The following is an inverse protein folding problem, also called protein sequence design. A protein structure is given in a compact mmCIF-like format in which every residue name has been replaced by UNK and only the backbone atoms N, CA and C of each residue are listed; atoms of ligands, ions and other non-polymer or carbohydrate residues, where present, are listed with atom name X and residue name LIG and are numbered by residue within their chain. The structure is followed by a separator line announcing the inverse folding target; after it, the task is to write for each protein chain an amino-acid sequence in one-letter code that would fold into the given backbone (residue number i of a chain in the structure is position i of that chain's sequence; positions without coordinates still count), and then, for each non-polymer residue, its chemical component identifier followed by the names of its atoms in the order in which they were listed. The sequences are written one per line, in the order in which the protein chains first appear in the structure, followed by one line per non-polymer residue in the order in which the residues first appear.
data_IF_433576225197
#
_entry.id   IF_433576225197
#
_cell.length_a   1.000
_cell.length_b   1.000
_cell.length_c   1.000
_cell.angle_alpha   90.00
_cell.angle_beta   90.00
_cell.angle_gamma   90.00
#
_symmetry.space_group_name_H-M   'P 1'
#
loop_
_entity.id
_entity.type
_entity.pdbx_description
1 polymer ?
#
# COMPACT_ATOMS: atom_id res chain seq x y z
N UNK A 1 -68.80 87.71 159.36
CA UNK A 1 -69.22 88.69 160.07
C UNK A 1 -68.88 87.87 161.36
N UNK A 2 -67.86 87.51 162.14
CA UNK A 2 -67.71 88.79 163.31
C UNK A 2 -66.63 88.63 163.76
N UNK A 3 -65.72 88.04 163.10
CA UNK A 3 -64.00 88.23 163.28
C UNK A 3 -63.54 89.03 163.46
N UNK A 4 -63.66 90.15 162.38
CA UNK A 4 -62.90 91.48 161.98
C UNK A 4 -63.48 92.60 163.00
N UNK A 5 -64.49 92.82 163.16
CA UNK A 5 -64.91 93.68 164.57
C UNK A 5 -64.32 93.45 165.68
N UNK A 6 -63.97 92.43 166.36
CA UNK A 6 -63.78 91.93 167.47
C UNK A 6 -62.07 92.04 167.91
N UNK A 7 -61.67 91.96 166.33
CA UNK A 7 -59.60 91.93 166.22
C UNK A 7 -59.97 93.42 166.45
N UNK A 8 -60.32 94.24 165.56
CA UNK A 8 -60.50 95.79 165.37
C UNK A 8 -60.75 96.32 166.44
N UNK A 9 -61.47 95.89 167.44
CA UNK A 9 -61.45 96.69 169.21
C UNK A 9 -60.61 96.14 169.99
N UNK A 10 -60.41 94.63 170.20
CA UNK A 10 -58.94 94.51 170.70
C UNK A 10 -57.43 95.18 170.48
N UNK A 11 -57.92 95.70 169.39
CA UNK A 11 -55.83 96.11 168.93
C UNK A 11 -55.98 97.68 169.49
N UNK A 12 -57.57 98.64 169.14
CA UNK A 12 -57.41 99.67 169.80
C UNK A 12 -57.43 99.83 170.99
N UNK A 13 -57.64 98.94 172.32
CA UNK A 13 -58.08 99.33 173.52
C UNK A 13 -56.11 99.15 173.45
N UNK A 14 -55.37 98.02 173.13
CA UNK A 14 -53.81 97.61 173.62
C UNK A 14 -53.31 99.12 172.67
N UNK A 15 -53.61 99.38 171.79
CA UNK A 15 -52.97 100.67 171.45
C UNK A 15 -52.94 101.71 172.25
N UNK A 16 -54.19 102.15 172.69
CA UNK A 16 -54.70 102.97 173.66
C UNK A 16 -53.42 102.64 175.66
N UNK A 17 -53.23 101.30 176.00
CA UNK A 17 -52.46 101.14 176.91
C UNK A 17 -50.89 101.25 176.73
N UNK A 18 -50.57 101.19 175.68
CA UNK A 18 -49.06 101.17 175.50
C UNK A 18 -48.98 102.51 175.12
N UNK A 19 -49.74 103.55 174.77
CA UNK A 19 -49.50 104.95 174.38
C UNK A 19 -49.14 105.77 175.98
N UNK A 20 -50.15 105.03 177.02
CA UNK A 20 -49.67 105.40 178.03
C UNK A 20 -48.61 105.20 178.67
N UNK A 21 -47.86 104.11 178.62
CA UNK A 21 -47.08 103.72 179.01
C UNK A 21 -45.20 104.27 178.88
N UNK A 22 -45.65 104.38 177.52
CA UNK A 22 -44.54 105.14 176.80
C UNK A 22 -44.33 106.50 177.29
N UNK A 23 -45.19 107.42 177.61
CA UNK A 23 -45.17 108.99 177.84
C UNK A 23 -44.77 108.60 179.38
N UNK A 24 -44.84 107.91 180.28
CA UNK A 24 -45.15 107.70 181.88
C UNK A 24 -43.43 107.27 181.85
N UNK A 25 -42.64 106.46 180.95
CA UNK A 25 -41.52 106.37 180.81
C UNK A 25 -40.45 107.56 180.50
N UNK A 26 -40.80 108.45 179.59
CA UNK A 26 -40.46 109.37 179.07
C UNK A 26 -40.34 110.60 180.10
N UNK A 27 -41.31 111.09 180.22
CA UNK A 27 -41.14 111.92 181.72
C UNK A 27 -40.58 111.42 183.07
N UNK A 28 -40.53 110.37 183.52
CA UNK A 28 -40.20 109.85 184.54
C UNK A 28 -37.97 109.75 184.40
N UNK A 29 -37.78 109.87 182.71
CA UNK A 29 -36.05 110.21 182.63
C UNK A 29 -35.58 111.45 182.84
N UNK A 30 -36.93 112.63 182.64
CA UNK A 30 -36.95 113.81 182.59
C UNK A 30 -37.28 114.34 183.95
N UNK A 31 -37.13 113.85 185.01
CA UNK A 31 -36.97 114.50 186.06
C UNK A 31 -36.15 113.98 187.22
N UNK A 32 -35.50 112.53 186.51
CA UNK A 32 -34.51 112.54 187.20
C UNK A 32 -33.42 113.04 187.21
N UNK A 33 -33.18 113.83 186.09
CA UNK A 33 -31.54 114.43 185.90
C UNK A 33 -30.33 113.89 185.48
N UNK A 34 -30.84 112.32 184.92
CA UNK A 34 -30.19 111.40 184.29
C UNK A 34 -29.49 111.92 182.95
N UNK A 35 -28.29 112.10 182.97
CA UNK A 35 -27.27 112.60 181.44
C UNK A 35 -26.91 111.12 181.32
N UNK A 36 -27.47 110.96 180.21
CA UNK A 36 -26.79 109.87 179.21
C UNK A 36 -26.14 110.53 178.06
N UNK A 37 -24.89 110.39 177.90
CA UNK A 37 -23.91 110.74 176.85
C UNK A 37 -23.67 112.43 177.41
N UNK A 38 -23.47 112.86 178.45
CA UNK A 38 -23.46 114.06 178.34
C UNK A 38 -24.46 115.69 177.72
N UNK A 39 -25.61 115.18 177.87
CA UNK A 39 -26.72 115.72 177.11
C UNK A 39 -27.29 116.52 178.17
N UNK A 40 -27.81 117.23 177.78
CA UNK A 40 -28.59 118.50 179.03
C UNK A 40 -30.16 117.62 179.11
N UNK A 41 -30.34 117.34 180.46
CA UNK A 41 -31.29 116.76 180.58
C UNK A 41 -32.48 116.34 180.24
N UNK A 42 -33.10 117.69 179.12
CA UNK A 42 -34.11 117.55 178.33
C UNK A 42 -34.04 116.65 176.75
N UNK A 43 -32.86 116.38 176.42
CA UNK A 43 -32.84 115.75 175.01
C UNK A 43 -32.75 114.24 175.59
N UNK A 44 -32.35 114.17 176.28
CA UNK A 44 -32.10 112.47 176.73
C UNK A 44 -33.70 111.77 176.75
N UNK A 45 -34.65 112.95 177.30
CA UNK A 45 -36.48 111.85 177.06
C UNK A 45 -36.76 111.76 175.82
N UNK A 46 -36.02 112.73 174.94
CA UNK A 46 -36.93 112.48 173.62
C UNK A 46 -36.37 111.56 172.67
N UNK A 47 -35.13 110.77 173.03
CA UNK A 47 -34.80 109.42 172.48
C UNK A 47 -35.40 108.76 172.30
N UNK A 48 -35.53 108.10 174.32
CA UNK A 48 -36.21 106.84 174.16
C UNK A 48 -37.96 106.72 173.89
N UNK A 49 -38.44 108.36 173.50
CA UNK A 49 -39.32 108.03 172.72
C UNK A 49 -39.61 107.55 171.62
N UNK A 50 -38.81 107.62 170.81
CA UNK A 50 -38.41 107.83 169.61
C UNK A 50 -38.13 105.82 168.84
N UNK A 51 -37.83 105.45 170.02
CA UNK A 51 -37.36 104.33 169.91
C UNK A 51 -38.54 103.15 170.32
N UNK A 52 -39.61 103.73 171.52
CA UNK A 52 -40.68 102.77 170.93
C UNK A 52 -41.76 103.03 170.44
N UNK A 53 -41.96 104.06 169.89
CA UNK A 53 -42.64 103.75 168.14
C UNK A 53 -42.30 102.90 166.81
N UNK A 54 -40.63 103.01 167.35
CA UNK A 54 -40.09 102.25 165.86
C UNK A 54 -40.71 100.89 166.20
N UNK A 55 -40.84 100.37 167.39
CA UNK A 55 -41.07 99.38 168.07
C UNK A 55 -42.08 98.69 167.18
N UNK A 56 -43.25 99.28 167.81
CA UNK A 56 -44.56 98.97 167.61
C UNK A 56 -45.31 98.94 166.16
N UNK A 57 -45.12 99.79 164.84
CA UNK A 57 -45.00 99.61 163.78
C UNK A 57 -44.59 98.37 163.00
N UNK A 58 -42.94 97.61 163.28
CA UNK A 58 -42.87 96.43 163.00
C UNK A 58 -43.36 95.48 162.79
N UNK A 59 -43.92 95.61 164.31
CA UNK A 59 -45.03 94.29 164.57
C UNK A 59 -46.38 94.17 164.03
N UNK A 60 -46.41 95.15 164.09
CA UNK A 60 -48.22 95.45 163.07
C UNK A 60 -48.29 94.60 161.57
N UNK A 61 -47.02 94.84 161.14
CA UNK A 61 -46.89 94.58 159.85
C UNK A 61 -46.31 93.61 159.51
N UNK A 62 -45.84 92.86 160.61
CA UNK A 62 -45.65 91.04 160.42
C UNK A 62 -46.42 90.37 160.55
N UNK A 63 -47.71 90.83 161.12
CA UNK A 63 -49.03 89.88 161.90
C UNK A 63 -50.01 90.08 160.61
N UNK A 64 -49.86 91.03 160.23
CA UNK A 64 -50.85 90.77 158.62
C UNK A 64 -50.42 90.05 157.65
N UNK A 65 -49.07 90.48 157.20
CA UNK A 65 -48.72 89.29 156.32
C UNK A 65 -49.11 87.06 156.60
N UNK A 66 -48.81 87.41 157.98
CA UNK A 66 -49.00 85.57 158.17
C UNK A 66 -50.59 85.49 158.59
N UNK A 67 -51.12 86.05 158.46
CA UNK A 67 -52.67 85.72 158.86
C UNK A 67 -53.72 85.80 157.48
N UNK A 68 -53.49 86.45 156.59
CA UNK A 68 -54.28 86.24 155.16
C UNK A 68 -53.48 85.92 154.02
N UNK A 69 -53.86 84.73 153.76
CA UNK A 69 -53.77 83.88 152.66
C UNK A 69 -53.96 84.42 151.38
N UNK A 70 -54.80 85.22 151.09
CA UNK A 70 -55.23 85.98 150.03
C UNK A 70 -54.41 86.45 148.94
N UNK A 71 -53.66 87.62 149.63
CA UNK A 71 -52.38 88.55 149.76
C UNK A 71 -50.89 87.97 149.34
N UNK A 72 -51.03 86.25 150.05
CA UNK A 72 -50.14 85.69 149.39
C UNK A 72 -49.93 85.22 148.05
N UNK A 73 -51.21 84.75 147.66
CA UNK A 73 -51.71 84.29 146.44
C UNK A 73 -51.49 84.57 145.08
N UNK A 74 -52.36 86.33 145.25
CA UNK A 74 -52.15 87.67 144.36
C UNK A 74 -51.07 88.21 144.15
N UNK A 75 -50.26 88.08 144.88
CA UNK A 75 -48.69 88.77 144.28
C UNK A 75 -47.81 87.79 143.71
N UNK A 76 -48.08 86.53 143.73
CA UNK A 76 -46.51 85.45 143.25
C UNK A 76 -47.24 84.37 142.13
N UNK A 77 -48.07 84.49 141.25
CA UNK A 77 -48.47 83.13 139.97
C UNK A 77 -48.48 83.69 138.81
N UNK A 78 -48.72 85.18 138.19
CA UNK A 78 -49.31 85.40 137.06
C UNK A 78 -48.08 84.47 135.68
N UNK A 79 -47.15 84.26 135.81
CA UNK A 79 -45.90 83.78 135.02
C UNK A 79 -46.00 82.09 134.33
N UNK A 80 -47.22 81.47 134.96
CA UNK A 80 -47.47 80.08 134.65
C UNK A 80 -48.43 79.74 133.84
N UNK A 81 -49.31 80.91 133.70
CA UNK A 81 -50.80 80.21 132.81
C UNK A 81 -50.56 80.80 131.22
N UNK A 82 -49.49 81.75 131.20
CA UNK A 82 -49.08 81.89 129.36
C UNK A 82 -48.29 80.76 129.09
N UNK A 83 -47.33 80.19 129.33
CA UNK A 83 -46.43 79.00 128.84
C UNK A 83 -47.25 77.64 128.05
N UNK A 84 -48.86 77.61 128.80
CA UNK A 84 -49.73 76.31 128.68
C UNK A 84 -50.07 76.58 127.29
N UNK A 85 -50.39 77.80 126.96
CA UNK A 85 -51.24 78.62 125.81
C UNK A 85 -49.98 78.24 124.59
N UNK A 86 -49.16 78.60 124.54
CA UNK A 86 -47.47 78.64 123.68
C UNK A 86 -47.37 77.05 123.42
N UNK A 87 -47.78 75.92 124.32
CA UNK A 87 -47.02 74.64 124.09
C UNK A 87 -48.15 74.06 122.76
N UNK A 88 -49.20 74.16 123.46
CA UNK A 88 -50.55 73.46 122.59
C UNK A 88 -50.25 74.55 120.89
N UNK A 89 -49.88 75.11 120.77
CA UNK A 89 -49.74 75.96 119.38
C UNK A 89 -48.27 75.34 118.58
N UNK A 90 -47.71 74.99 119.40
CA UNK A 90 -46.20 74.42 119.12
C UNK A 90 -46.38 72.91 118.11
N UNK A 91 -47.62 72.27 119.22
CA UNK A 91 -47.34 70.74 118.97
C UNK A 91 -48.56 70.64 117.90
N UNK A 92 -49.30 71.75 117.65
CA UNK A 92 -50.79 71.32 116.30
C UNK A 92 -49.36 71.90 115.08
N UNK A 93 -48.85 72.57 115.43
CA UNK A 93 -47.51 73.12 114.36
C UNK A 93 -46.89 71.80 113.80
N UNK A 94 -46.16 71.40 114.36
CA UNK A 94 -45.66 69.90 114.06
C UNK A 94 -46.11 68.71 113.46
N UNK A 95 -47.23 68.64 114.08
CA UNK A 95 -48.28 67.74 113.41
C UNK A 95 -48.93 67.85 112.25
N UNK A 96 -48.72 69.21 112.13
CA UNK A 96 -48.84 69.66 110.52
C UNK A 96 -47.80 69.54 109.44
N UNK A 97 -46.97 70.22 109.86
CA UNK A 97 -45.55 69.71 109.47
C UNK A 97 -44.95 68.60 109.00
N UNK A 98 -45.50 67.15 109.98
CA UNK A 98 -45.32 66.18 109.82
C UNK A 98 -46.25 65.33 108.85
N UNK A 99 -47.23 65.89 108.62
CA UNK A 99 -48.25 65.23 107.67
C UNK A 99 -47.81 65.96 106.52
N UNK A 100 -47.70 67.02 106.38
CA UNK A 100 -47.03 67.72 104.83
C UNK A 100 -46.26 66.83 104.87
N UNK A 101 -45.15 66.06 105.38
CA UNK A 101 -43.67 65.59 105.22
C UNK A 101 -44.16 64.49 104.55
N UNK A 102 -44.62 63.53 105.59
CA UNK A 102 -45.65 62.58 105.17
C UNK A 102 -45.75 62.26 103.93
N UNK A 103 -46.66 63.30 103.14
CA UNK A 103 -47.28 63.45 102.02
C UNK A 103 -46.99 63.50 100.87
N UNK A 104 -45.68 64.00 101.36
CA UNK A 104 -44.28 64.62 100.52
C UNK A 104 -43.59 63.21 100.04
N UNK A 105 -43.80 62.59 100.98
CA UNK A 105 -42.33 61.41 100.79
C UNK A 105 -43.48 60.11 100.28
N UNK A 106 -44.95 60.15 100.95
CA UNK A 106 -45.49 59.17 99.71
C UNK A 106 -45.70 60.01 98.56
N UNK A 107 -46.12 61.44 98.11
CA UNK A 107 -46.15 61.07 96.22
C UNK A 107 -44.59 61.07 96.14
N UNK A 108 -43.86 61.37 96.67
CA UNK A 108 -42.15 60.92 96.06
C UNK A 108 -42.54 59.50 95.96
N UNK A 109 -42.69 58.73 96.82
CA UNK A 109 -42.35 57.25 96.58
C UNK A 109 -43.45 56.38 95.66
N UNK A 110 -44.91 57.60 95.10
CA UNK A 110 -45.72 57.13 94.68
C UNK A 110 -45.49 57.51 93.04
N UNK A 111 -44.72 58.16 92.90
CA UNK A 111 -43.70 59.26 91.65
C UNK A 111 -42.60 58.02 91.32
N UNK A 112 -41.36 57.56 92.62
CA UNK A 112 -40.75 56.62 92.20
C UNK A 112 -41.11 54.88 91.90
N UNK A 113 -42.46 54.52 92.41
CA UNK A 113 -42.72 53.20 92.46
C UNK A 113 -43.79 53.54 90.59
N UNK A 114 -44.49 54.74 90.36
CA UNK A 114 -45.33 54.85 89.14
C UNK A 114 -43.66 54.85 87.73
N UNK A 115 -42.51 55.53 88.27
CA UNK A 115 -41.41 55.55 87.56
C UNK A 115 -40.79 54.01 86.83
N UNK A 116 -40.73 52.91 88.29
CA UNK A 116 -40.33 51.86 88.19
C UNK A 116 -41.37 50.99 87.87
N UNK A 117 -42.97 50.94 87.98
CA UNK A 117 -43.62 50.21 86.64
C UNK A 117 -43.42 50.65 85.29
N UNK A 118 -43.24 52.02 84.86
CA UNK A 118 -43.09 52.40 83.60
C UNK A 118 -41.69 51.59 83.19
N UNK A 119 -40.41 51.69 83.94
CA UNK A 119 -39.42 50.96 83.36
C UNK A 119 -39.74 49.31 83.33
N UNK A 120 -40.20 48.71 83.93
CA UNK A 120 -40.68 47.81 84.36
C UNK A 120 -41.50 47.20 83.10
N UNK A 121 -42.52 48.07 82.67
CA UNK A 121 -43.35 47.50 81.51
C UNK A 121 -42.27 47.66 80.28
N UNK A 122 -41.42 48.94 80.15
CA UNK A 122 -40.56 48.82 78.96
C UNK A 122 -39.69 47.65 78.88
N UNK A 123 -39.48 47.43 79.82
CA UNK A 123 -38.36 46.08 80.12
C UNK A 123 -39.29 44.85 79.44
N UNK A 124 -40.18 44.30 80.12
CA UNK A 124 -40.80 43.68 79.48
C UNK A 124 -41.54 43.85 77.99
N UNK A 125 -41.37 44.47 77.37
CA UNK A 125 -41.71 45.04 76.10
C UNK A 125 -40.41 44.90 75.43
N UNK A 126 -39.55 45.45 75.58
CA UNK A 126 -38.04 44.85 75.27
C UNK A 126 -37.31 43.58 74.90
N UNK A 127 -37.74 43.28 76.19
CA UNK A 127 -37.91 41.63 76.61
C UNK A 127 -38.75 40.59 75.03
N UNK A 128 -39.72 41.49 75.40
CA UNK A 128 -41.05 40.74 74.25
C UNK A 128 -40.39 40.56 73.08
N UNK A 129 -40.11 42.13 72.84
CA UNK A 129 -39.83 42.30 71.09
C UNK A 129 -38.24 41.75 70.99
N UNK A 130 -37.33 41.60 72.03
CA UNK A 130 -36.18 40.78 71.82
C UNK A 130 -36.04 39.14 71.31
N UNK A 131 -36.99 38.78 72.15
CA UNK A 131 -37.75 37.02 72.56
C UNK A 131 -38.05 37.45 70.75
N UNK A 132 -39.02 37.67 70.72
CA UNK A 132 -39.80 37.28 68.96
C UNK A 132 -38.61 38.20 67.86
N UNK A 133 -37.61 38.89 67.92
CA UNK A 133 -36.58 39.20 67.29
C UNK A 133 -35.66 38.10 67.01
N UNK A 134 -35.03 37.29 68.60
CA UNK A 134 -34.07 35.97 68.39
C UNK A 134 -35.21 34.79 67.88
N UNK A 135 -36.69 34.60 67.97
CA UNK A 135 -37.07 33.43 66.98
C UNK A 135 -37.34 33.46 66.00
N UNK A 136 -37.30 34.66 65.19
CA UNK A 136 -36.87 34.99 63.85
C UNK A 136 -35.45 34.86 63.04
N UNK A 137 -34.56 35.15 64.25
CA UNK A 137 -33.13 34.87 63.79
C UNK A 137 -32.89 33.28 63.39
N UNK A 138 -33.44 32.64 64.87
CA UNK A 138 -32.90 31.11 64.91
C UNK A 138 -33.78 30.61 63.46
N UNK A 139 -34.63 30.89 63.47
CA UNK A 139 -35.69 30.14 62.01
C UNK A 139 -35.48 30.46 61.22
N UNK A 140 -34.55 32.23 60.93
CA UNK A 140 -33.46 32.77 59.72
C UNK A 140 -32.14 31.36 59.41
N UNK A 141 -31.68 31.27 60.81
CA UNK A 141 -30.67 30.62 60.65
C UNK A 141 -30.67 28.86 60.34
N UNK A 142 -31.69 28.29 61.06
CA UNK A 142 -32.13 27.29 60.39
C UNK A 142 -32.38 27.09 58.96
N UNK A 143 -33.30 28.02 58.51
CA UNK A 143 -33.20 28.13 57.25
C UNK A 143 -31.81 28.20 56.45
N UNK A 144 -30.97 28.93 56.85
CA UNK A 144 -29.94 28.78 55.89
C UNK A 144 -29.00 27.79 56.06
N UNK A 145 -29.17 27.02 57.48
CA UNK A 145 -28.11 26.21 57.65
C UNK A 145 -28.94 24.98 56.69
N UNK A 146 -30.25 24.71 56.67
CA UNK A 146 -31.08 24.00 55.57
C UNK A 146 -30.58 24.05 54.07
N UNK A 147 -30.48 25.68 54.01
CA UNK A 147 -30.23 26.08 52.45
C UNK A 147 -28.38 25.22 52.43
N UNK A 148 -27.66 25.42 53.19
CA UNK A 148 -25.94 25.25 53.21
C UNK A 148 -26.31 23.81 52.75
N UNK A 149 -27.07 23.14 53.59
CA UNK A 149 -26.76 21.56 53.62
C UNK A 149 -27.18 21.03 52.23
N UNK A 150 -28.57 21.81 51.52
CA UNK A 150 -28.92 21.49 50.19
C UNK A 150 -27.63 21.44 49.04
N UNK A 151 -26.68 22.95 49.48
CA UNK A 151 -26.09 23.44 48.69
C UNK A 151 -24.89 22.37 49.10
N UNK A 152 -24.64 21.89 49.79
CA UNK A 152 -23.58 21.14 50.05
C UNK A 152 -23.80 19.57 49.34
N UNK A 153 -24.74 18.70 49.67
CA UNK A 153 -25.39 17.46 48.65
C UNK A 153 -25.96 17.94 47.40
N UNK A 154 -25.91 18.90 46.89
CA UNK A 154 -25.90 19.24 45.35
C UNK A 154 -24.65 19.55 45.20
N UNK A 155 -23.53 20.33 45.71
CA UNK A 155 -22.15 20.44 45.03
C UNK A 155 -21.51 18.88 45.07
N UNK A 156 -21.62 17.90 46.25
CA UNK A 156 -21.19 16.74 46.29
C UNK A 156 -21.64 15.74 45.39
N UNK A 157 -22.94 15.63 44.62
CA UNK A 157 -23.42 15.06 43.55
C UNK A 157 -22.52 15.36 42.20
N UNK A 158 -22.71 16.57 42.13
CA UNK A 158 -22.19 17.33 40.85
C UNK A 158 -20.52 16.82 40.82
N UNK A 159 -20.02 16.72 41.96
CA UNK A 159 -18.72 16.40 41.70
C UNK A 159 -18.20 15.13 41.77
N UNK A 160 -19.43 14.11 42.23
CA UNK A 160 -19.34 12.83 41.68
C UNK A 160 -19.64 12.65 40.18
N UNK A 161 -20.61 13.51 39.43
CA UNK A 161 -20.73 13.42 38.22
C UNK A 161 -19.63 13.72 37.29
N UNK A 162 -19.12 15.15 37.76
CA UNK A 162 -17.71 15.21 37.37
C UNK A 162 -16.43 14.29 37.25
N UNK A 163 -16.54 14.17 38.43
CA UNK A 163 -15.71 12.51 38.24
C UNK A 163 -16.06 11.32 37.39
N UNK A 164 -17.13 10.74 37.38
CA UNK A 164 -17.04 9.81 36.47
C UNK A 164 -17.20 10.37 35.19
N UNK A 165 -17.71 11.40 34.63
CA UNK A 165 -17.47 12.11 33.80
C UNK A 165 -15.58 12.21 33.06
N UNK A 166 -15.35 12.73 34.21
CA UNK A 166 -13.64 12.94 33.57
C UNK A 166 -12.64 11.50 33.42
N UNK A 167 -13.26 10.35 34.06
CA UNK A 167 -12.56 9.53 34.23
C UNK A 167 -13.26 8.69 32.97
N UNK A 168 -14.59 9.17 32.47
CA UNK A 168 -14.49 8.17 31.31
C UNK A 168 -14.33 8.92 29.76
N UNK A 169 -13.87 10.81 30.12
CA UNK A 169 -13.04 11.37 29.21
C UNK A 169 -11.64 10.68 28.86
N UNK A 170 -11.11 10.47 30.03
CA UNK A 170 -9.95 9.61 30.17
C UNK A 170 -9.70 8.10 29.47
N UNK A 171 -10.84 7.44 29.69
CA UNK A 171 -11.15 6.30 29.15
C UNK A 171 -11.09 6.58 27.32
N UNK A 172 -12.19 6.92 26.92
CA UNK A 172 -12.47 7.34 25.41
C UNK A 172 -11.00 7.99 25.01
N UNK A 173 -10.14 9.23 25.61
CA UNK A 173 -8.90 9.33 25.07
C UNK A 173 -7.82 8.27 25.02
N UNK A 174 -7.75 7.39 26.06
CA UNK A 174 -6.71 6.29 25.91
C UNK A 174 -7.57 5.20 24.57
N UNK A 175 -8.80 4.71 23.98
CA UNK A 175 -9.72 4.25 23.38
C UNK A 175 -8.59 4.86 22.03
N UNK A 176 -9.08 6.35 21.68
CA UNK A 176 -8.72 6.85 20.46
C UNK A 176 -7.33 6.83 20.63
N UNK A 177 -6.75 7.08 21.14
CA UNK A 177 -5.06 7.54 21.24
C UNK A 177 -4.70 5.45 20.28
N UNK A 178 -5.10 4.84 21.06
CA UNK A 178 -5.23 3.41 20.97
C UNK A 178 -5.69 2.58 19.50
N UNK A 179 -6.68 3.17 19.06
CA UNK A 179 -6.95 3.17 17.71
C UNK A 179 -6.74 3.94 16.67
N UNK A 180 -6.37 5.25 16.98
CA UNK A 180 -5.29 5.96 16.23
C UNK A 180 -3.97 4.75 15.79
N UNK A 181 -3.19 4.32 17.07
CA UNK A 181 -2.08 2.89 16.27
C UNK A 181 -2.45 1.93 15.68
N UNK A 182 -3.30 1.17 16.34
CA UNK A 182 -4.16 0.60 15.12
C UNK A 182 -4.10 0.60 14.02
N UNK A 183 -4.94 1.34 13.77
CA UNK A 183 -5.57 2.38 12.17
C UNK A 183 -3.71 2.81 11.50
N UNK A 184 -2.92 3.13 12.26
CA UNK A 184 -1.33 3.19 11.68
C UNK A 184 -0.95 2.52 11.11
N UNK A 185 -1.15 1.39 12.07
CA UNK A 185 -0.24 -0.04 11.60
C UNK A 185 -0.99 -0.58 10.60
N UNK A 186 -2.18 -0.76 10.52
CA UNK A 186 -3.15 -1.33 8.96
C UNK A 186 -2.65 -0.28 8.20
N UNK A 187 -2.69 0.90 8.15
CA UNK A 187 -2.01 1.21 6.94
C UNK A 187 -0.44 1.29 6.62
N UNK A 188 0.67 1.25 7.71
CA UNK A 188 1.57 0.13 6.72
C UNK A 188 1.40 -1.28 6.64
N UNK A 189 0.67 -1.96 6.81
CA UNK A 189 0.26 -3.47 6.10
C UNK A 189 -0.09 -3.27 5.24
N UNK A 190 -1.44 -2.29 4.98
CA UNK A 190 -1.75 -2.13 3.34
C UNK A 190 -1.14 -1.75 2.78
N UNK A 191 -0.04 -0.61 2.81
CA UNK A 191 0.79 -0.58 2.00
C UNK A 191 1.94 -1.32 1.92
N UNK A 192 2.22 -1.85 2.56
CA UNK A 192 3.51 -3.59 1.87
C UNK A 192 1.93 -4.42 1.35
N UNK A 193 1.18 -4.63 1.44
CA UNK A 193 0.30 -5.57 1.09
C UNK A 193 0.53 -5.44 -0.51
N UNK A 194 0.44 -4.02 -0.52
CA UNK A 194 0.54 -3.15 -2.11
C UNK A 194 1.94 -2.90 -2.73
N UNK A 195 2.85 -2.95 -2.01
CA UNK A 195 3.73 -2.96 -2.62
C UNK A 195 4.38 -5.03 -2.97
N UNK A 196 3.88 -5.79 -2.81
CA UNK A 196 4.18 -6.88 -2.77
C UNK A 196 3.39 -7.15 -4.01
N UNK A 197 2.10 -6.81 -4.02
CA UNK A 197 0.82 -7.20 -5.17
C UNK A 197 2.01 -6.40 -6.12
N UNK A 198 2.52 -5.38 -6.37
CA UNK A 198 3.29 -4.75 -7.36
C UNK A 198 4.40 -5.60 -7.76
N UNK A 199 4.88 -6.20 -7.25
CA UNK A 199 6.27 -6.94 -7.14
C UNK A 199 5.78 -7.63 -8.10
N UNK A 200 4.41 -8.52 -7.49
CA UNK A 200 3.76 -9.75 -7.79
C UNK A 200 3.51 -9.58 -9.64
N UNK A 201 3.18 -8.19 -10.07
CA UNK A 201 2.95 -7.90 -11.12
C UNK A 201 3.06 -8.15 -12.34
N UNK A 202 4.85 -7.56 -11.60
CA UNK A 202 5.94 -7.00 -12.41
C UNK A 202 6.50 -8.36 -12.69
N UNK A 203 6.55 -9.63 -11.70
CA UNK A 203 7.59 -11.10 -11.88
C UNK A 203 5.97 -12.00 -12.92
N UNK A 204 4.88 -11.78 -12.65
CA UNK A 204 4.11 -12.25 -13.93
C UNK A 204 4.00 -11.34 -14.98
N UNK A 205 3.75 -10.24 -14.96
CA UNK A 205 4.33 -9.86 -16.67
C UNK A 205 5.58 -10.19 -17.51
N UNK A 206 6.51 -10.55 -16.52
CA UNK A 206 8.30 -10.99 -17.07
C UNK A 206 7.74 -12.36 -17.49
N UNK A 207 7.02 -13.25 -16.67
CA UNK A 207 6.45 -14.74 -16.62
C UNK A 207 6.24 -14.86 -18.06
N UNK A 208 5.30 -13.97 -18.34
CA UNK A 208 4.07 -13.81 -19.28
C UNK A 208 4.99 -13.60 -20.86
N UNK A 209 6.10 -12.37 -20.49
CA UNK A 209 6.46 -12.36 -22.08
C UNK A 209 7.67 -13.39 -22.19
N UNK A 210 8.11 -14.13 -20.76
CA UNK A 210 8.82 -15.48 -21.20
C UNK A 210 8.06 -16.85 -21.81
N UNK A 211 6.89 -16.92 -21.47
CA UNK A 211 5.70 -18.06 -22.09
C UNK A 211 5.79 -17.61 -23.33
N UNK A 212 5.59 -16.62 -23.76
CA UNK A 212 5.40 -16.12 -24.78
C UNK A 212 6.60 -16.26 -25.95
N UNK A 213 7.52 -15.84 -25.58
CA UNK A 213 8.89 -16.17 -26.42
C UNK A 213 9.50 -17.83 -26.57
N UNK A 214 8.64 -18.77 -25.61
CA UNK A 214 9.19 -19.78 -25.46
C UNK A 214 8.01 -20.76 -26.62
N UNK A 215 6.75 -19.80 -26.60
CA UNK A 215 5.59 -20.38 -27.44
C UNK A 215 5.93 -20.04 -28.75
N UNK A 216 6.55 -18.88 -29.35
CA UNK A 216 6.91 -18.87 -30.51
C UNK A 216 7.80 -20.02 -30.88
N UNK A 217 8.96 -20.33 -30.08
CA UNK A 217 10.38 -20.85 -30.20
C UNK A 217 9.62 -22.53 -30.66
N UNK A 218 8.25 -22.70 -29.78
CA UNK A 218 8.01 -24.59 -30.00
C UNK A 218 7.55 -24.52 -31.70
N UNK A 219 6.68 -23.10 -31.70
CA UNK A 219 6.22 -23.36 -32.83
C UNK A 219 6.85 -23.40 -34.52
N UNK A 220 8.00 -22.37 -33.86
CA UNK A 220 9.22 -22.76 -34.89
C UNK A 220 9.63 -24.51 -34.50
N UNK A 221 9.87 -24.34 -33.78
CA UNK A 221 10.57 -25.95 -33.68
C UNK A 221 9.40 -27.03 -34.21
N UNK A 222 8.09 -27.21 -34.07
CA UNK A 222 7.33 -28.06 -34.38
C UNK A 222 6.97 -28.23 -36.22
N UNK A 223 7.12 -26.71 -36.70
CA UNK A 223 7.55 -26.36 -38.10
C UNK A 223 8.96 -27.19 -38.99
N UNK A 224 9.92 -27.10 -38.36
CA UNK A 224 11.33 -27.53 -39.07
C UNK A 224 10.93 -29.03 -38.23
N UNK A 225 10.16 -29.47 -37.50
CA UNK A 225 10.37 -31.30 -36.99
C UNK A 225 9.46 -31.68 -38.29
N UNK A 226 8.21 -30.87 -38.59
CA UNK A 226 7.13 -31.17 -39.76
C UNK A 226 8.11 -31.25 -40.85
N UNK A 227 8.95 -30.30 -41.81
CA UNK A 227 9.79 -30.36 -42.75
C UNK A 227 10.79 -31.52 -42.37
N UNK A 228 11.26 -31.97 -41.45
CA UNK A 228 12.28 -33.07 -41.21
C UNK A 228 11.59 -34.66 -41.32
N UNK A 229 10.04 -34.34 -41.17
CA UNK A 229 9.38 -35.87 -41.23
C UNK A 229 9.14 -35.77 -42.85
N UNK A 230 8.87 -34.77 -43.31
CA UNK A 230 8.75 -34.71 -44.70
C UNK A 230 9.82 -35.17 -45.47
N UNK A 231 11.07 -34.53 -45.08
CA UNK A 231 12.07 -34.91 -45.67
C UNK A 231 12.52 -36.59 -45.27
N UNK A 232 12.64 -36.99 -44.20
CA UNK A 232 12.59 -38.44 -43.81
C UNK A 232 11.80 -39.66 -44.67
N UNK A 233 10.49 -39.22 -44.54
CA UNK A 233 9.75 -40.45 -45.76
C UNK A 233 10.32 -40.22 -47.48
N UNK A 234 10.29 -38.97 -47.50
CA UNK A 234 10.71 -38.90 -48.93
C UNK A 234 12.26 -39.60 -49.04
N UNK A 235 13.37 -39.84 -48.67
CA UNK A 235 14.13 -40.30 -48.28
C UNK A 235 14.18 -42.10 -48.16
N UNK A 236 13.07 -42.36 -47.38
CA UNK A 236 12.99 -43.77 -47.35
C UNK A 236 12.17 -44.17 -48.51
N UNK A 237 11.22 -43.54 -49.04
CA UNK A 237 11.27 -44.06 -50.38
C UNK A 237 12.08 -44.01 -51.79
N UNK A 238 12.83 -43.01 -51.34
CA UNK A 238 13.89 -42.37 -52.24
C UNK A 238 15.11 -44.41 -51.94
N UNK A 239 15.66 -44.67 -50.83
CA UNK A 239 15.84 -45.57 -50.44
C UNK A 239 15.31 -47.08 -51.22
N UNK A 240 14.20 -46.94 -51.06
CA UNK A 240 13.08 -47.90 -51.45
C UNK A 240 13.06 -48.67 -52.70
N UNK A 241 13.66 -47.43 -53.39
CA UNK A 241 13.61 -47.49 -55.36
C UNK A 241 14.81 -47.75 -55.53
N UNK A 242 16.03 -47.46 -54.80
CA UNK A 242 17.50 -47.54 -55.08
C UNK A 242 17.27 -49.02 -54.54
N UNK A 243 16.98 -49.27 -53.76
CA UNK A 243 17.06 -51.14 -53.61
C UNK A 243 16.80 -52.09 -54.33
N UNK A 244 15.41 -51.48 -54.68
CA UNK A 244 14.34 -52.52 -55.85
C UNK A 244 15.82 -52.25 -57.26
N UNK A 245 16.24 -51.30 -57.67
CA UNK A 245 17.18 -50.84 -58.90
C UNK A 245 18.33 -52.04 -58.83
N UNK A 246 19.12 -51.64 -58.08
CA UNK A 246 20.33 -52.42 -57.37
C UNK A 246 19.90 -53.65 -57.33
N UNK A 247 18.56 -54.32 -57.23
CA UNK A 247 18.77 -56.12 -56.94
C UNK A 247 18.71 -56.47 -58.34
N UNK A 248 17.21 -55.47 -59.31
CA UNK A 248 17.50 -55.77 -60.38
C UNK A 248 19.09 -55.92 -60.92
N UNK A 249 19.38 -54.84 -60.89
CA UNK A 249 20.73 -55.00 -61.45
C UNK A 249 21.63 -55.91 -61.45
N UNK A 250 21.52 -56.72 -60.00
CA UNK A 250 22.16 -57.81 -59.78
C UNK A 250 21.93 -58.76 -60.34
N UNK A 251 20.68 -59.04 -60.41
CA UNK A 251 19.99 -60.18 -61.38
C UNK A 251 20.39 -60.14 -62.80
N UNK A 252 20.61 -59.16 -63.52
CA UNK A 252 21.04 -58.92 -65.24
C UNK A 252 22.48 -59.31 -64.73
N UNK A 253 23.58 -58.83 -63.99
CA UNK A 253 24.28 -59.45 -64.18
C UNK A 253 25.06 -60.58 -63.91
N UNK A 254 24.08 -61.16 -63.07
CA UNK A 254 23.99 -62.82 -62.68
C UNK A 254 24.15 -63.70 -64.20
N UNK A 255 23.14 -62.91 -65.07
CA UNK A 255 22.75 -63.31 -66.40
C UNK A 255 23.69 -63.53 -67.14
N UNK A 256 24.33 -62.33 -67.24
CA UNK A 256 25.81 -62.04 -67.94
C UNK A 256 26.99 -62.71 -67.25
N UNK A 257 26.87 -63.10 -65.80
CA UNK A 257 28.17 -63.78 -65.79
C UNK A 257 28.02 -65.20 -65.81
N UNK A 258 27.02 -65.83 -65.73
CA UNK A 258 26.45 -67.34 -66.47
C UNK A 258 26.66 -67.74 -68.02
N UNK A 259 27.15 -66.71 -68.48
CA UNK A 259 27.30 -66.80 -70.17
C UNK A 259 25.93 -67.36 -70.83
N UNK A 260 24.86 -66.84 -70.41
CA UNK A 260 23.59 -67.29 -70.86
C UNK A 260 23.13 -66.19 -71.38
N UNK A 261 23.23 -65.45 -71.33
CA UNK A 261 23.04 -64.00 -72.28
C UNK A 261 23.88 -64.20 -73.55
N UNK A 262 22.88 -64.05 -74.74
CA UNK A 262 23.02 -64.43 -76.07
C UNK A 262 22.40 -63.00 -76.92
N UNK A 263 21.75 -62.35 -76.72
CA UNK A 263 21.53 -61.23 -77.19
C UNK A 263 21.37 -60.03 -76.10
N UNK A 264 21.77 -58.76 -76.57
CA UNK A 264 21.61 -58.06 -75.51
C UNK A 264 20.38 -57.16 -76.27
N UNK A 265 20.02 -56.14 -75.27
CA UNK A 265 19.01 -55.03 -75.39
C UNK A 265 19.77 -54.43 -76.60
N UNK A 266 18.73 -53.37 -77.60
CA UNK A 266 19.69 -52.81 -78.05
C UNK A 266 21.02 -53.28 -79.40
N UNK A 267 20.84 -54.56 -79.26
CA UNK A 267 22.51 -55.48 -80.05
C UNK A 267 21.33 -55.21 -81.72
N UNK A 268 22.36 -55.07 -82.77
CA UNK A 268 21.64 -54.86 -83.96
C UNK A 268 22.06 -56.28 -84.69
N UNK A 269 21.03 -56.97 -84.79
CA UNK A 269 20.55 -58.42 -85.47
C UNK A 269 20.68 -58.51 -86.64
N UNK A 270 20.37 -57.65 -88.03
CA UNK A 270 20.76 -57.75 -89.45
C UNK A 270 20.92 -55.82 -89.65
N UNK A 271 21.67 -55.83 -90.81
CA UNK A 271 21.15 -54.06 -91.04
C UNK A 271 21.73 -54.31 -92.95
N UNK A 272 21.43 -53.60 -93.72
CA UNK A 272 21.35 -53.03 -94.82
C UNK A 272 20.84 -52.25 -94.95
N UNK A 273 21.99 -52.07 -96.32
CA UNK A 273 21.48 -50.76 -97.41
C UNK A 273 20.49 -51.27 -98.19
N UNK A 274 19.07 -50.14 -98.31
CA UNK A 274 18.19 -50.55 -99.73
C UNK A 274 17.62 -49.46 -99.77
N UNK A 275 17.14 -49.79 -101.20
CA UNK A 275 16.57 -48.83 -102.32
C UNK A 275 15.48 -48.78 -103.08
N UNK A 276 14.45 -48.65 -102.99
CA UNK A 276 12.96 -49.04 -103.11
C UNK A 276 12.87 -48.38 -104.53
N UNK A 277 13.28 -48.76 -105.71
CA UNK A 277 12.64 -48.40 -106.84
C UNK A 277 11.26 -48.11 -107.56
N UNK A 278 11.27 -49.58 -107.69
CA UNK A 278 9.49 -50.22 -107.53
C UNK A 278 8.82 -50.49 -106.01
N UNK A 279 8.25 -49.57 -105.63
CA UNK A 279 7.08 -50.05 -104.80
C UNK A 279 6.43 -51.49 -103.98
N UNK A 280 6.22 -51.92 -105.25
CA UNK A 280 5.64 -53.22 -105.28
C UNK A 280 7.41 -54.27 -104.52
N UNK A 281 8.55 -54.11 -104.81
CA UNK A 281 9.51 -54.68 -104.16
C UNK A 281 9.78 -54.11 -102.60
N UNK A 282 8.76 -53.28 -102.22
CA UNK A 282 9.26 -52.85 -99.92
C UNK A 282 9.14 -53.79 -99.63
N UNK A 283 8.15 -55.25 -99.45
CA UNK A 283 7.57 -56.35 -98.68
C UNK A 283 8.41 -56.90 -98.58
N UNK A 284 9.38 -57.33 -100.01
CA UNK A 284 10.03 -58.39 -100.11
C UNK A 284 11.43 -57.78 -99.72
N UNK A 285 12.06 -56.37 -99.79
CA UNK A 285 12.84 -56.13 -99.43
C UNK A 285 13.32 -56.06 -97.40
N UNK A 286 12.17 -56.12 -97.12
CA UNK A 286 11.91 -56.08 -95.15
C UNK A 286 11.56 -57.57 -94.79
N UNK A 287 11.57 -58.20 -95.60
CA UNK A 287 11.43 -59.26 -95.36
C UNK A 287 12.58 -60.52 -95.27
N UNK A 288 13.21 -60.12 -96.27
CA UNK A 288 14.83 -60.32 -96.59
C UNK A 288 15.10 -60.08 -95.09
N UNK A 289 15.46 -58.65 -95.04
CA UNK A 289 16.09 -58.38 -93.81
C UNK A 289 15.40 -59.25 -92.44
N UNK A 290 14.20 -59.09 -92.01
CA UNK A 290 13.68 -59.60 -91.15
C UNK A 290 14.10 -61.23 -90.59
N UNK A 291 14.40 -62.23 -92.14
CA UNK A 291 14.72 -63.73 -92.71
C UNK A 291 16.08 -63.36 -91.62
N UNK A 292 16.92 -62.27 -92.44
CA UNK A 292 18.74 -62.19 -92.03
C UNK A 292 18.72 -62.32 -90.46
N UNK A 293 17.93 -61.19 -89.67
CA UNK A 293 17.76 -60.79 -88.24
C UNK A 293 17.33 -62.08 -87.38
N UNK A 294 16.19 -62.98 -88.06
CA UNK A 294 15.89 -64.10 -87.65
C UNK A 294 17.11 -65.21 -87.44
N UNK A 295 17.80 -65.66 -88.44
CA UNK A 295 18.93 -66.67 -88.15
C UNK A 295 20.09 -65.93 -87.94
N UNK A 296 20.00 -64.85 -87.07
CA UNK A 296 21.08 -64.61 -86.49
C UNK A 296 20.68 -64.57 -84.79
N UNK A 297 19.35 -64.04 -84.45
CA UNK A 297 18.62 -64.23 -83.27
C UNK A 297 19.01 -65.70 -83.20
N UNK A 298 18.25 -66.47 -84.16
CA UNK A 298 18.60 -67.94 -83.92
C UNK A 298 19.89 -68.66 -83.52
N UNK A 299 20.59 -68.23 -84.18
CA UNK A 299 22.08 -69.24 -84.10
C UNK A 299 22.40 -68.46 -82.46
N UNK A 300 21.78 -67.50 -81.81
CA UNK A 300 22.79 -67.08 -80.77
C UNK A 300 21.44 -67.71 -79.48
N UNK A 301 20.56 -67.64 -79.94
CA UNK A 301 19.37 -67.76 -78.89
C UNK A 301 19.60 -69.77 -78.45
N UNK A 302 18.94 -70.36 -79.76
CA UNK A 302 19.04 -71.63 -80.10
C UNK A 302 20.44 -72.24 -80.74
N UNK A 303 21.17 -72.52 -80.91
CA UNK A 303 22.14 -73.00 -81.65
C UNK A 303 22.20 -74.17 -81.92
N UNK A 304 22.41 -74.60 -83.13
CA UNK A 304 22.40 -76.24 -83.53
C UNK A 304 21.16 -76.58 -84.16
N UNK A 305 19.96 -75.51 -84.11
CA UNK A 305 18.64 -76.03 -84.74
C UNK A 305 18.96 -75.05 -86.38
N UNK A 306 19.03 -76.48 -87.06
CA UNK A 306 19.01 -76.07 -88.38
C UNK A 306 17.35 -76.22 -89.34
N UNK A 307 16.16 -76.08 -88.19
CA UNK A 307 14.99 -75.89 -88.82
C UNK A 307 14.57 -74.80 -88.98
N UNK A 308 13.54 -73.89 -90.41
CA UNK A 308 13.70 -72.95 -90.72
C UNK A 308 12.33 -72.05 -89.26
N UNK A 309 12.76 -72.08 -88.30
CA UNK A 309 11.93 -71.31 -87.28
C UNK A 309 12.01 -70.07 -87.03
N UNK A 310 10.81 -69.44 -87.05
CA UNK A 310 11.13 -67.66 -86.74
C UNK A 310 10.88 -67.53 -85.07
N UNK A 311 11.85 -66.77 -84.80
CA UNK A 311 12.26 -66.52 -83.45
C UNK A 311 12.41 -65.34 -83.55
N UNK A 312 12.04 -64.21 -84.40
CA UNK A 312 11.91 -62.69 -84.32
C UNK A 312 10.27 -62.96 -84.61
N UNK A 313 10.26 -61.52 -83.69
CA UNK A 313 8.66 -61.00 -83.55
C UNK A 313 8.71 -59.55 -83.77
N UNK A 314 8.45 -58.83 -84.76
CA UNK A 314 8.10 -57.57 -84.96
C UNK A 314 6.60 -57.26 -85.29
N UNK A 315 6.44 -56.22 -84.75
CA UNK A 315 4.73 -55.44 -84.67
C UNK A 315 4.11 -55.06 -86.35
N UNK A 316 2.76 -56.04 -86.44
CA UNK A 316 2.56 -55.07 -87.72
C UNK A 316 2.94 -53.56 -87.88
N UNK A 317 2.36 -52.78 -86.80
CA UNK A 317 3.27 -51.18 -87.33
C UNK A 317 4.10 -50.72 -87.23
N UNK A 318 5.10 -51.75 -86.61
CA UNK A 318 6.15 -51.48 -86.90
C UNK A 318 6.97 -51.58 -88.12
N UNK A 319 6.90 -52.65 -88.59
CA UNK A 319 6.66 -53.09 -90.31
C UNK A 319 5.93 -51.93 -91.27
N UNK A 320 4.70 -51.58 -90.80
CA UNK A 320 3.83 -50.59 -91.76
C UNK A 320 4.78 -49.04 -91.75
N UNK A 321 5.09 -48.95 -90.30
CA UNK A 321 6.03 -46.90 -90.50
C UNK A 321 7.59 -48.15 -90.96
N UNK A 322 7.88 -49.07 -91.08
CA UNK A 322 9.50 -49.26 -92.15
C UNK A 322 8.91 -48.78 -93.10
N UNK A 323 7.89 -49.60 -93.69
CA UNK A 323 7.61 -49.97 -95.53
C UNK A 323 7.49 -48.28 -95.61
N UNK A 324 6.39 -47.30 -95.17
CA UNK A 324 6.48 -46.09 -95.30
C UNK A 324 7.66 -45.21 -95.37
N UNK A 325 8.33 -45.14 -94.41
CA UNK A 325 9.79 -44.35 -94.28
C UNK A 325 11.08 -44.95 -95.91
N UNK A 326 10.74 -46.18 -95.85
CA UNK A 326 11.63 -46.41 -97.06
C UNK A 326 11.22 -46.78 -98.51
N UNK A 327 9.70 -46.41 -98.60
CA UNK A 327 9.34 -46.31 -99.78
C UNK A 327 9.17 -45.07 -100.81
N UNK A 328 9.93 -44.31 -100.22
CA UNK A 328 10.15 -42.95 -101.29
C UNK A 328 11.51 -42.96 -103.03
N UNK A 329 11.76 -43.97 -102.83
CA UNK A 329 13.15 -44.07 -103.86
C UNK A 329 14.54 -43.63 -103.35
N UNK A 330 14.73 -43.21 -102.30
CA UNK A 330 16.21 -42.91 -101.84
C UNK A 330 16.90 -44.44 -100.82
N UNK A 331 18.38 -43.97 -101.07
CA UNK A 331 18.46 -44.62 -99.87
C UNK A 331 18.97 -44.63 -98.03
N UNK A 332 18.26 -45.94 -98.02
CA UNK A 332 18.03 -46.46 -96.40
C UNK A 332 18.97 -47.22 -95.92
N UNK A 333 19.49 -46.86 -94.74
CA UNK A 333 20.59 -47.71 -93.55
C UNK A 333 19.30 -48.90 -92.75
N UNK A 334 18.68 -49.46 -93.17
CA UNK A 334 17.50 -50.25 -91.99
C UNK A 334 18.22 -51.18 -90.91
N UNK A 335 17.96 -50.99 -89.81
CA UNK A 335 18.65 -51.98 -88.98
C UNK A 335 17.52 -52.74 -88.62
N UNK A 336 17.53 -53.98 -88.03
CA UNK A 336 16.44 -54.79 -87.63
C UNK A 336 17.40 -54.92 -85.64
N UNK A 337 16.74 -54.49 -84.52
CA UNK A 337 17.45 -54.16 -83.25
C UNK A 337 16.61 -55.10 -81.96
N UNK A 338 17.33 -55.94 -81.64
CA UNK A 338 16.88 -56.36 -80.06
C UNK A 338 16.34 -55.45 -79.10
N UNK A 339 14.82 -55.94 -78.88
CA UNK A 339 14.29 -54.78 -77.93
C UNK A 339 14.31 -55.27 -76.96
N UNK A 340 15.10 -56.61 -76.25
CA UNK A 340 15.43 -56.89 -74.90
C UNK A 340 16.43 -57.69 -74.64
N UNK A 341 16.50 -58.21 -73.97
CA UNK A 341 17.42 -59.10 -73.61
C UNK A 341 17.42 -60.88 -73.32
N UNK A 342 17.96 -61.48 -74.19
CA UNK A 342 17.71 -62.68 -74.52
C UNK A 342 18.77 -63.78 -74.34
N UNK A 343 17.85 -64.65 -73.45
CA UNK A 343 19.51 -65.52 -72.87
C UNK A 343 19.35 -67.18 -73.80
N UNK A 344 20.29 -68.30 -73.59
CA UNK A 344 20.18 -69.38 -74.66
C UNK A 344 19.57 -70.12 -73.97
N UNK A 345 18.32 -70.70 -75.06
CA UNK A 345 17.36 -71.85 -74.71
C UNK A 345 16.01 -71.50 -74.65
N UNK A 346 15.94 -69.83 -74.49
CA UNK A 346 14.81 -69.13 -74.22
C UNK A 346 13.80 -69.62 -75.46
N UNK A 347 12.63 -69.84 -75.36
CA UNK A 347 11.77 -70.13 -76.39
C UNK A 347 10.61 -69.20 -76.86
N UNK A 348 10.78 -67.90 -75.72
CA UNK A 348 10.23 -66.51 -76.31
C UNK A 348 10.77 -65.95 -77.88
N UNK A 349 9.51 -65.62 -78.52
CA UNK A 349 10.17 -64.51 -79.54
C UNK A 349 10.89 -63.40 -79.27
N UNK A 350 11.91 -63.28 -80.03
CA UNK A 350 13.10 -62.44 -79.79
C UNK A 350 12.25 -61.33 -80.53
N UNK A 351 11.61 -60.32 -79.62
CA UNK A 351 11.07 -59.30 -79.77
C UNK A 351 12.23 -57.69 -80.32
N UNK A 352 11.65 -57.52 -81.58
CA UNK A 352 12.80 -56.77 -82.31
C UNK A 352 11.82 -55.18 -82.42
N UNK A 353 12.77 -54.00 -83.28
CA UNK A 353 12.27 -53.01 -83.60
C UNK A 353 12.83 -52.74 -85.22
N UNK A 354 12.36 -52.23 -86.03
CA UNK A 354 13.23 -51.27 -86.68
C UNK A 354 13.77 -50.32 -87.07
N UNK A 355 15.14 -49.91 -86.98
CA UNK A 355 15.36 -48.09 -87.36
C UNK A 355 15.59 -47.89 -88.70
N UNK A 356 15.73 -46.85 -89.51
CA UNK A 356 15.83 -46.73 -91.04
C UNK A 356 15.67 -45.28 -90.98
N UNK A 357 17.35 -44.80 -91.27
CA UNK A 357 17.97 -43.36 -91.92
C UNK A 357 18.54 -43.52 -93.12
N UNK A 358 18.23 -42.50 -93.43
CA UNK A 358 18.78 -42.11 -95.02
C UNK A 358 19.71 -42.04 -95.02
N UNK A 359 20.51 -43.05 -95.89
CA UNK A 359 22.29 -42.97 -96.06
C UNK A 359 22.60 -42.17 -97.38
N UNK A 360 22.72 -40.97 -96.42
CA UNK A 360 23.30 -39.52 -96.73
C UNK A 360 24.78 -39.44 -96.41
N UNK A 361 25.67 -38.93 -97.22
CA UNK A 361 26.75 -38.74 -97.00
C UNK A 361 27.01 -37.28 -96.21
N UNK A 362 27.85 -37.67 -95.34
CA UNK A 362 28.47 -37.44 -93.81
C UNK A 362 29.60 -36.80 -93.76
N UNK A 363 30.77 -37.07 -94.61
CA UNK A 363 32.24 -36.60 -94.79
C UNK A 363 32.58 -36.63 -96.09
N UNK A 364 33.06 -35.77 -97.27
CA UNK A 364 33.59 -36.01 -98.12
C UNK A 364 35.13 -36.17 -97.89
N UNK A 365 35.82 -36.69 -98.91
CA UNK A 365 37.34 -36.84 -99.07
C UNK A 365 37.87 -35.98 -98.86
N UNK A 366 38.62 -35.75 -97.62
CA UNK A 366 39.76 -34.40 -97.22
C UNK A 366 39.28 -33.87 -96.24
N UNK A 367 37.75 -34.26 -95.68
CA UNK A 367 37.14 -33.22 -94.96
C UNK A 367 37.69 -33.87 -93.29
N UNK A 368 38.23 -32.30 -92.92
CA UNK A 368 39.13 -32.33 -91.59
C UNK A 368 37.87 -33.13 -90.47
N UNK A 369 38.08 -33.88 -89.94
CA UNK A 369 37.21 -34.89 -89.13
C UNK A 369 37.58 -34.23 -87.95
N UNK A 370 39.01 -34.65 -86.87
CA UNK A 370 39.61 -33.47 -85.69
C UNK A 370 41.03 -33.38 -86.37
N UNK A 371 41.35 -31.72 -85.76
CA UNK A 371 42.62 -31.84 -85.53
C UNK A 371 43.37 -31.41 -83.84
N UNK A 372 44.59 -31.28 -83.84
CA UNK A 372 45.55 -30.85 -82.83
C UNK A 372 46.56 -30.37 -82.86
N UNK A 373 46.95 -28.92 -82.65
CA UNK A 373 48.46 -28.76 -82.85
C UNK A 373 49.10 -29.53 -81.28
N UNK A 374 50.65 -29.76 -81.79
CA UNK A 374 51.79 -30.32 -81.00
C UNK A 374 53.08 -30.06 -81.52
N UNK A 375 53.76 -30.14 -80.15
CA UNK A 375 55.55 -29.66 -80.96
C UNK A 375 56.37 -30.97 -80.36
N UNK A 376 55.92 -31.68 -81.36
CA UNK A 376 56.57 -33.37 -81.38
C UNK A 376 58.13 -33.36 -81.12
N UNK A 377 59.12 -32.19 -80.31
CA UNK A 377 60.20 -32.50 -80.20
C UNK A 377 59.84 -32.11 -78.57
N UNK A 378 58.69 -32.44 -78.15
CA UNK A 378 58.83 -31.60 -76.75
C UNK A 378 58.21 -33.11 -76.04
N UNK A 379 57.46 -34.31 -77.05
CA UNK A 379 56.78 -35.07 -76.63
C UNK A 379 57.12 -36.12 -77.05
N UNK A 380 57.55 -37.31 -75.94
CA UNK A 380 58.16 -38.82 -75.39
C UNK A 380 57.07 -39.58 -76.61
N UNK A 381 57.34 -41.07 -76.81
CA UNK A 381 56.79 -41.81 -77.83
C UNK A 381 55.69 -41.86 -76.96
N UNK A 382 55.26 -41.95 -75.77
CA UNK A 382 54.13 -42.67 -75.16
C UNK A 382 52.92 -41.33 -75.22
N UNK A 383 53.38 -39.87 -75.06
CA UNK A 383 52.49 -39.11 -75.16
C UNK A 383 52.01 -38.72 -76.35
N UNK A 384 53.24 -38.94 -77.48
CA UNK A 384 52.69 -38.36 -79.10
C UNK A 384 51.76 -39.75 -79.34
N UNK A 385 52.19 -40.90 -79.11
CA UNK A 385 50.68 -41.78 -79.15
C UNK A 385 49.57 -41.43 -78.30
N UNK A 386 49.54 -41.36 -77.18
CA UNK A 386 48.39 -40.90 -76.15
C UNK A 386 47.76 -39.71 -77.05
N UNK A 387 48.57 -38.43 -77.62
CA UNK A 387 48.07 -37.32 -78.20
C UNK A 387 46.67 -38.13 -79.57
N UNK A 388 47.74 -38.90 -80.33
CA UNK A 388 47.01 -38.97 -81.61
C UNK A 388 46.16 -40.14 -81.31
N UNK A 389 46.25 -41.19 -80.13
CA UNK A 389 44.89 -41.59 -79.80
C UNK A 389 43.75 -40.92 -78.90
N UNK A 390 43.83 -40.27 -78.77
CA UNK A 390 43.24 -38.76 -78.38
C UNK A 390 42.64 -37.93 -79.29
N UNK A 391 43.18 -38.00 -80.56
CA UNK A 391 42.83 -37.11 -82.01
C UNK A 391 41.95 -38.20 -82.49
N UNK A 392 42.46 -39.98 -82.66
CA UNK A 392 41.25 -40.72 -83.01
C UNK A 392 40.12 -40.81 -82.32
N UNK A 393 40.04 -40.67 -80.84
CA UNK A 393 38.71 -41.02 -80.42
C UNK A 393 38.23 -39.35 -80.26
N UNK A 394 38.61 -38.59 -80.41
CA UNK A 394 37.68 -37.15 -80.81
C UNK A 394 36.51 -37.62 -82.36
N UNK A 395 37.57 -38.06 -83.24
CA UNK A 395 37.23 -38.74 -85.04
C UNK A 395 36.40 -39.53 -84.90
N UNK A 396 36.30 -40.59 -83.67
CA UNK A 396 34.94 -41.69 -83.42
C UNK A 396 33.57 -40.80 -83.12
N UNK A 397 34.56 -39.73 -81.40
CA UNK A 397 32.92 -38.95 -81.48
C UNK A 397 32.23 -38.32 -82.69
N UNK A 398 33.33 -37.44 -83.52
CA UNK A 398 32.44 -36.61 -84.27
C UNK A 398 31.61 -37.60 -85.63
N UNK A 399 32.65 -38.93 -85.75
CA UNK A 399 31.47 -39.56 -86.71
C UNK A 399 30.20 -39.95 -86.25
N UNK A 400 30.26 -40.46 -85.27
CA UNK A 400 29.33 -40.97 -84.41
C UNK A 400 28.25 -39.99 -83.87
N UNK A 401 28.20 -38.48 -83.96
CA UNK A 401 27.40 -37.35 -83.68
C UNK A 401 26.75 -36.77 -84.62
N UNK A 402 27.53 -37.16 -85.88
CA UNK A 402 27.23 -36.87 -87.07
C UNK A 402 26.48 -37.88 -87.80
N UNK A 403 26.46 -39.16 -87.05
CA UNK A 403 25.15 -39.80 -87.39
C UNK A 403 25.75 -41.08 -88.30
N UNK A 404 27.09 -41.07 -88.12
CA UNK A 404 27.68 -42.60 -88.59
C UNK A 404 27.39 -44.16 -87.92
N UNK A 405 26.79 -45.15 -88.45
CA UNK A 405 25.60 -45.66 -87.69
C UNK A 405 26.74 -47.02 -87.29
N UNK A 406 27.61 -47.32 -87.79
CA UNK A 406 28.91 -48.65 -87.84
C UNK A 406 30.03 -48.44 -86.56
N UNK A 407 30.12 -49.17 -85.52
CA UNK A 407 30.98 -48.81 -84.52
C UNK A 407 32.60 -49.59 -85.52
N UNK A 408 33.51 -48.36 -86.33
CA UNK A 408 34.36 -48.53 -86.68
C UNK A 408 34.99 -47.15 -87.40
N UNK A 409 35.77 -46.59 -86.65
CA UNK A 409 36.46 -45.63 -87.54
C UNK A 409 37.95 -46.55 -88.19
N UNK A 410 38.08 -46.39 -89.23
CA UNK A 410 38.96 -47.60 -89.75
C UNK A 410 40.28 -46.87 -90.43
N UNK A 411 41.29 -47.32 -89.96
CA UNK A 411 42.76 -46.69 -90.27
C UNK A 411 42.94 -47.52 -91.47
N UNK A 412 42.97 -46.71 -93.05
CA UNK A 412 43.10 -47.45 -93.77
C UNK A 412 44.33 -48.24 -93.96
N UNK A 413 45.38 -47.97 -93.26
CA UNK A 413 46.72 -48.76 -93.04
C UNK A 413 47.14 -48.58 -91.67
N UNK A 414 47.33 -49.55 -91.02
CA UNK A 414 48.10 -49.61 -89.59
C UNK A 414 49.54 -49.55 -89.54
N UNK A 415 49.78 -50.68 -90.93
CA UNK A 415 51.33 -49.88 -90.81
C UNK A 415 52.05 -48.80 -91.44
N UNK A 416 51.81 -48.20 -91.96
CA UNK A 416 51.79 -46.78 -92.39
C UNK A 416 52.18 -45.51 -90.64
N UNK A 417 51.37 -45.89 -89.70
CA UNK A 417 50.98 -45.09 -88.57
C UNK A 417 52.81 -45.21 -88.04
N UNK A 418 52.81 -46.28 -88.06
CA UNK A 418 54.64 -46.10 -87.31
C UNK A 418 55.35 -45.18 -87.59
N UNK A 419 55.46 -45.25 -89.06
CA UNK A 419 56.53 -44.65 -90.10
C UNK A 419 55.93 -42.89 -89.99
N UNK A 420 54.80 -42.60 -89.96
CA UNK A 420 54.29 -41.90 -89.54
C UNK A 420 54.96 -41.12 -88.52
N UNK A 421 54.57 -41.56 -87.54
CA UNK A 421 55.24 -41.77 -86.31
C UNK A 421 56.24 -41.08 -86.14
N UNK A 422 57.39 -42.00 -86.55
CA UNK A 422 59.03 -41.75 -86.79
C UNK A 422 59.14 -40.30 -87.31
N UNK A 423 58.69 -40.09 -88.53
CA UNK A 423 59.14 -38.92 -89.55
C UNK A 423 58.49 -37.81 -88.55
N UNK A 424 57.48 -37.63 -87.75
CA UNK A 424 56.85 -36.51 -87.35
C UNK A 424 57.65 -36.33 -86.36
N UNK A 425 58.69 -36.77 -85.61
CA UNK A 425 59.77 -36.13 -84.83
C UNK A 425 60.86 -35.86 -85.55
N UNK A 426 61.05 -35.87 -86.94
CA UNK A 426 62.15 -35.35 -87.41
C UNK A 426 62.10 -33.60 -87.33
N UNK A 427 61.23 -33.45 -87.36
CA UNK A 427 60.31 -31.58 -87.13
C UNK A 427 60.86 -30.82 -86.25
N UNK A 428 61.84 -30.74 -85.76
CA UNK A 428 62.65 -30.12 -84.54
C UNK A 428 61.87 -28.62 -84.66
N UNK A 429 61.12 -28.20 -83.61
CA UNK A 429 61.33 -26.39 -83.34
C UNK A 429 59.98 -26.06 -83.92
N UNK A 430 59.19 -26.49 -84.09
CA UNK A 430 57.84 -25.98 -85.15
C UNK A 430 56.37 -26.87 -84.27
N UNK A 431 55.50 -25.86 -84.06
CA UNK A 431 53.97 -26.38 -84.10
C UNK A 431 53.64 -26.43 -85.07
N UNK A 432 53.35 -28.51 -85.01
CA UNK A 432 52.62 -28.78 -85.81
C UNK A 432 51.48 -28.93 -85.59
N UNK A 433 50.30 -28.58 -86.84
CA UNK A 433 49.01 -29.40 -86.53
C UNK A 433 48.46 -30.56 -87.01
N UNK A 434 48.41 -31.47 -86.53
CA UNK A 434 48.11 -32.46 -86.66
C UNK A 434 46.60 -32.57 -86.87
N UNK A 435 45.91 -33.13 -88.41
CA UNK A 435 44.89 -33.00 -88.82
C UNK A 435 44.26 -35.25 -88.73
N UNK A 436 43.14 -35.46 -88.66
CA UNK A 436 42.53 -36.80 -89.35
C UNK A 436 41.63 -35.90 -90.13
N UNK A 437 41.71 -36.47 -91.57
CA UNK A 437 40.77 -36.31 -92.44
C UNK A 437 39.91 -37.52 -92.90
N UNK A 438 39.23 -37.41 -93.76
CA UNK A 438 38.31 -38.47 -94.28
C UNK A 438 39.14 -39.13 -95.54
N UNK A 439 39.35 -40.23 -95.89
CA UNK A 439 39.90 -40.65 -96.79
C UNK A 439 39.16 -40.92 -97.58
N UNK A 440 38.32 -41.44 -98.02
CA UNK A 440 37.41 -41.41 -98.70
C UNK A 440 35.58 -40.62 -98.73
N UNK A 441 34.82 -40.94 -99.25
CA UNK A 441 33.37 -39.85 -99.02
C UNK A 441 32.97 -41.33 -98.25
N UNK A 442 32.30 -41.02 -96.75
CA UNK A 442 32.01 -41.26 -95.93
C UNK A 442 30.53 -41.15 -95.70
N UNK A 443 29.29 -41.93 -95.98
CA UNK A 443 28.14 -42.23 -95.39
C UNK A 443 27.48 -42.50 -94.21
N UNK A 444 25.87 -42.17 -93.87
CA UNK A 444 25.38 -42.47 -92.60
C UNK A 444 25.88 -43.95 -92.26
N UNK A 445 26.17 -45.25 -93.46
CA UNK A 445 26.30 -46.61 -92.50
C UNK A 445 28.06 -46.63 -92.77
N UNK A 446 28.85 -45.61 -92.75
CA UNK A 446 29.92 -45.93 -92.36
C UNK A 446 30.53 -47.40 -93.08
N UNK A 447 31.82 -47.69 -92.71
CA UNK A 447 32.40 -46.94 -91.99
C UNK A 447 33.22 -45.56 -91.72
N UNK A 448 33.69 -44.53 -91.09
CA UNK A 448 33.99 -43.74 -91.68
C UNK A 448 35.98 -44.28 -91.86
N UNK A 449 36.95 -44.04 -93.13
CA UNK A 449 37.94 -44.24 -93.39
C UNK A 449 38.47 -42.79 -93.19
N UNK A 450 39.91 -43.00 -92.18
CA UNK A 450 40.74 -42.00 -91.88
C UNK A 450 42.26 -42.32 -92.38
N UNK A 451 42.75 -41.15 -92.71
CA UNK A 451 44.05 -40.30 -92.95
C UNK A 451 44.27 -39.40 -91.42
N UNK A 452 46.15 -39.55 -91.48
CA UNK A 452 46.56 -38.75 -90.57
C UNK A 452 47.12 -37.78 -91.13
N UNK A 453 47.30 -36.29 -91.28
CA UNK A 453 48.04 -35.45 -92.17
C UNK A 453 48.81 -34.59 -90.75
N UNK A 454 50.03 -34.35 -91.22
CA UNK A 454 50.66 -33.07 -90.50
C UNK A 454 51.04 -31.86 -91.65
N UNK A 455 50.55 -30.76 -90.19
CA UNK A 455 50.30 -29.30 -91.37
C UNK A 455 51.36 -28.74 -90.66
N UNK A 456 52.00 -27.61 -91.68
CA UNK A 456 52.75 -26.70 -90.99
C UNK A 456 52.99 -25.67 -91.57
N UNK A 457 52.28 -24.25 -91.29
CA UNK A 457 52.28 -23.09 -92.28
C UNK A 457 51.16 -23.19 -92.49
N UNK A 458 50.11 -24.41 -92.45
CA UNK A 458 49.53 -24.23 -93.81
C UNK A 458 49.26 -25.36 -94.91
N UNK A 459 50.48 -25.90 -95.07
CA UNK A 459 51.00 -26.95 -95.90
C UNK A 459 51.35 -28.39 -95.64
N UNK A 460 50.75 -28.95 -96.22
CA UNK A 460 50.69 -30.72 -95.61
C UNK A 460 52.77 -31.15 -96.06
N UNK A 461 53.35 -31.29 -94.70
CA UNK A 461 54.30 -32.16 -94.45
C UNK A 461 54.44 -33.31 -93.96
N UNK A 462 53.29 -34.01 -93.68
CA UNK A 462 53.27 -35.79 -93.82
C UNK A 462 51.54 -36.24 -94.22
N UNK A 463 51.45 -37.21 -94.45
CA UNK A 463 50.50 -38.01 -94.91
C UNK A 463 50.43 -38.95 -94.63
N UNK A 464 49.65 -40.37 -93.62
CA UNK A 464 49.08 -42.06 -93.76
C UNK A 464 49.47 -42.14 -95.26
N UNK A 465 48.95 -41.46 -96.24
CA UNK A 465 48.28 -41.95 -97.28
C UNK A 465 49.60 -42.09 -98.63
N UNK A 466 50.05 -43.01 -98.88
CA UNK A 466 50.31 -42.93 -100.14
C UNK A 466 49.92 -44.40 -101.13
#
# INVERSE_FOLDING_TARGET
MSSAVVLILAVLILGGVIATVGDRIGTRVGKARLSLFNLRPKKTAVLVTILTGSFISAATMALLLVTNERLRVGIFQLGQIERKLSGTRDTLKRTLDGLEEITQQKAQVEQQLGQARTQQAEVQTRLDRINESLKVSVVRQAQAEAQRQRAETQRDLIRGQLSTVSQQALKLRSEISQLQSDRQILIAQRDQVKQQIAQRDTEIAQRNATIEQRDQRIADQDLVIAQRESRLKELEAQQTYLAQKVQLSEQEADLIRRGILRIQRNQVLASAIVRIVDPNLVNQAVDQLLRQANRVALQAVQPGVTEDVQVVQITNPEVQQLIDQINDGQDYVVRIIAAANYVQGEKTPVAVFADAVRNQVLFLAGDVVASKSIEPANLSTEELNQSISQLVAASNFRARRAGVLTEAVQIDHLQAWSTFVEQLRQYNNSTIELRIVAAEVTYTVGPLKIELVAMQNGAVILRTAS
#
